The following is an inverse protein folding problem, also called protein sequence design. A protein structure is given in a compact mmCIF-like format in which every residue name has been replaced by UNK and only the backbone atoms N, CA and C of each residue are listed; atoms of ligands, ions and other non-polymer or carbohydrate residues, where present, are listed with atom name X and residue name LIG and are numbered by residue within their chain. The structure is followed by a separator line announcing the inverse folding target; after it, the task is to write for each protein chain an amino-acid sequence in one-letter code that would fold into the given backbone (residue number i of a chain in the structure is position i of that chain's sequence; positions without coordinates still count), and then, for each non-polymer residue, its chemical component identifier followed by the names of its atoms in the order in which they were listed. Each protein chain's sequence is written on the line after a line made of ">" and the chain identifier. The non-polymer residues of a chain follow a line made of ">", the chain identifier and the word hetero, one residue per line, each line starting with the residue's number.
data_IF_799693056102
#
_entry.id   IF_799693056102
#
_cell.length_a   1.000
_cell.length_b   1.000
_cell.length_c   1.000
_cell.angle_alpha   90.00
_cell.angle_beta   90.00
_cell.angle_gamma   90.00
#
_symmetry.space_group_name_H-M   'P 1'
#
loop_
_entity.id
_entity.type
_entity.pdbx_description
1 polymer ?
#
# COMPACT_ATOMS: atom_id res chain seq x y z
N UNK A 1 33.79 -34.10 24.96
CA UNK A 1 34.37 -34.61 23.23
C UNK A 1 33.82 -35.71 22.80
N UNK A 2 33.67 -35.68 21.31
CA UNK A 2 33.29 -36.56 20.47
C UNK A 2 31.23 -36.65 20.41
N UNK A 3 30.81 -36.25 19.77
CA UNK A 3 30.44 -36.55 18.17
C UNK A 3 29.57 -37.42 17.51
N UNK A 4 28.44 -36.85 16.64
CA UNK A 4 27.97 -37.51 15.72
C UNK A 4 26.93 -38.83 16.10
N UNK A 5 25.68 -38.84 15.51
CA UNK A 5 25.33 -38.87 14.28
C UNK A 5 23.63 -38.90 14.11
N UNK A 6 23.19 -38.71 13.14
CA UNK A 6 21.61 -38.16 13.25
C UNK A 6 20.39 -39.14 12.16
N UNK A 7 19.29 -39.21 12.14
CA UNK A 7 18.22 -39.48 10.74
C UNK A 7 18.06 -40.92 11.37
N UNK A 8 16.40 -41.16 11.08
CA UNK A 8 15.40 -40.77 9.85
C UNK A 8 14.32 -40.07 10.99
N UNK A 9 14.19 -39.39 9.49
CA UNK A 9 12.15 -39.16 9.23
C UNK A 9 11.95 -40.35 8.14
N UNK A 10 10.72 -40.58 9.45
CA UNK A 10 9.45 -41.67 8.53
C UNK A 10 8.62 -42.11 9.79
N UNK A 11 7.45 -41.58 9.42
CA UNK A 11 6.32 -42.01 9.58
C UNK A 11 4.77 -41.18 9.58
N UNK A 12 4.25 -41.26 8.14
CA UNK A 12 3.56 -40.93 7.79
C UNK A 12 1.71 -41.97 7.62
N UNK A 13 1.15 -41.34 7.82
CA UNK A 13 -0.11 -42.32 7.83
C UNK A 13 -1.02 -41.32 6.98
N UNK A 14 -2.16 -41.98 6.09
CA UNK A 14 -1.86 -41.73 4.36
C UNK A 14 -3.37 -40.35 4.71
N UNK A 15 -3.10 -39.54 3.41
CA UNK A 15 -4.24 -38.89 3.01
C UNK A 15 -5.69 -39.62 3.23
N UNK A 16 -6.74 -38.23 3.93
CA UNK A 16 -7.97 -38.48 3.56
C UNK A 16 -8.90 -37.96 4.69
N UNK A 17 -8.49 -36.87 5.06
CA UNK A 17 -9.70 -35.65 5.33
C UNK A 17 -9.57 -34.80 5.59
N UNK A 18 -9.85 -33.86 4.12
CA UNK A 18 -10.28 -32.56 4.37
C UNK A 18 -11.17 -31.86 5.01
N UNK A 19 -10.56 -31.65 5.96
CA UNK A 19 -11.75 -30.13 6.66
C UNK A 19 -10.66 -28.94 6.42
N UNK A 20 -11.50 -28.47 5.00
CA UNK A 20 -10.32 -26.77 5.44
C UNK A 20 -10.36 -26.39 6.46
N UNK A 21 -9.18 -26.27 7.28
CA UNK A 21 -8.88 -25.09 8.25
C UNK A 21 -9.42 -24.03 7.95
N UNK A 22 -10.50 -23.04 8.31
CA UNK A 22 -11.06 -22.11 8.24
C UNK A 22 -9.66 -21.37 8.68
N UNK A 23 -8.80 -20.60 7.80
CA UNK A 23 -8.18 -19.36 8.51
C UNK A 23 -9.40 -18.38 8.79
N UNK A 24 -9.93 -18.33 10.11
CA UNK A 24 -10.30 -17.88 10.61
C UNK A 24 -9.51 -16.40 9.95
N UNK A 25 -10.22 -15.79 8.70
CA UNK A 25 -10.10 -14.24 8.35
C UNK A 25 -10.17 -13.57 9.85
N UNK A 26 -9.43 -13.13 10.22
CA UNK A 26 -9.01 -12.12 11.14
C UNK A 26 -10.08 -10.71 11.48
N UNK A 27 -11.21 -11.28 11.38
CA UNK A 27 -12.08 -9.88 11.68
C UNK A 27 -11.72 -9.16 13.16
N UNK A 28 -10.49 -8.87 12.88
CA UNK A 28 -9.84 -7.85 13.68
C UNK A 28 -10.82 -6.78 14.33
N UNK A 29 -11.58 -7.22 15.06
CA UNK A 29 -12.34 -6.04 15.67
C UNK A 29 -11.67 -4.39 15.85
N UNK A 30 -11.42 -4.03 15.32
CA UNK A 30 -10.33 -2.94 15.77
C UNK A 30 -10.77 -1.40 16.63
N UNK A 31 -10.53 -1.50 17.46
CA UNK A 31 -11.02 -0.10 18.72
C UNK A 31 -10.17 0.81 18.82
N UNK A 32 -10.28 2.09 18.70
CA UNK A 32 -9.33 3.12 18.72
C UNK A 32 -9.85 4.08 19.77
N UNK A 33 -8.82 4.80 20.20
CA UNK A 33 -9.27 6.46 21.33
C UNK A 33 -9.85 7.17 20.08
N UNK A 34 -11.42 8.04 20.95
CA UNK A 34 -11.71 8.39 19.89
C UNK A 34 -11.37 9.95 20.65
N UNK A 35 -11.18 11.06 20.29
CA UNK A 35 -11.36 12.50 20.57
C UNK A 35 -11.30 13.62 19.59
N UNK A 36 -12.34 14.41 19.58
CA UNK A 36 -12.91 15.59 18.82
C UNK A 36 -12.55 16.94 19.07
N UNK A 37 -11.76 17.79 19.07
CA UNK A 37 -11.67 19.13 19.75
C UNK A 37 -12.53 19.83 19.32
N UNK A 38 -13.25 20.20 20.27
CA UNK A 38 -14.59 21.57 19.80
C UNK A 38 -14.20 22.45 20.79
N UNK A 39 -14.01 23.83 20.03
CA UNK A 39 -13.54 24.80 21.27
C UNK A 39 -14.67 25.44 21.43
N UNK A 40 -16.43 25.00 21.54
CA UNK A 40 -17.77 25.86 21.86
C UNK A 40 -17.83 25.12 23.19
N UNK A 41 -17.19 23.75 23.66
CA UNK A 41 -17.19 22.93 25.39
C UNK A 41 -16.35 23.11 25.88
N UNK A 42 -16.57 23.67 26.98
CA UNK A 42 -15.96 23.54 28.59
C UNK A 42 -15.37 22.27 29.08
N UNK A 43 -16.10 21.42 28.76
CA UNK A 43 -15.49 20.06 29.73
C UNK A 43 -14.48 19.35 29.06
N UNK A 44 -13.05 19.49 29.27
CA UNK A 44 -11.79 18.74 28.69
C UNK A 44 -12.12 17.39 28.69
N UNK A 45 -12.50 16.68 30.19
CA UNK A 45 -12.37 15.58 30.54
C UNK A 45 -13.45 14.32 29.99
N UNK A 46 -14.70 14.68 29.65
CA UNK A 46 -15.66 13.55 28.83
C UNK A 46 -15.90 13.60 27.54
N UNK A 47 -14.48 13.74 26.41
CA UNK A 47 -14.28 14.26 25.31
C UNK A 47 -13.35 13.34 24.75
N UNK A 48 -13.20 11.70 25.64
CA UNK A 48 -12.44 10.84 25.21
C UNK A 48 -13.17 9.88 25.33
N UNK A 49 -13.43 9.13 24.30
CA UNK A 49 -14.44 7.81 24.01
C UNK A 49 -12.98 6.56 23.84
N UNK A 50 -13.79 5.48 22.85
CA UNK A 50 -13.46 4.48 22.43
C UNK A 50 -14.76 3.94 21.17
N UNK A 51 -14.29 3.52 19.94
CA UNK A 51 -15.13 3.78 18.87
C UNK A 51 -14.30 2.91 18.30
N UNK A 52 -15.21 1.63 17.89
CA UNK A 52 -15.15 0.36 16.78
C UNK A 52 -14.94 0.89 15.38
N UNK A 53 -13.99 0.37 14.74
CA UNK A 53 -13.80 1.06 13.60
C UNK A 53 -14.35 -0.23 12.22
N UNK A 54 -15.46 0.44 11.70
CA UNK A 54 -15.78 -0.42 10.47
C UNK A 54 -15.30 -0.12 9.27
N UNK A 55 -14.86 -1.27 8.41
CA UNK A 55 -14.36 -1.33 7.69
C UNK A 55 -14.86 -2.28 6.41
N UNK A 56 -14.46 -2.21 5.10
CA UNK A 56 -15.00 -3.20 4.21
C UNK A 56 -13.98 -4.73 4.47
N UNK A 57 -14.92 -5.64 4.03
CA UNK A 57 -13.96 -7.49 3.87
C UNK A 57 -12.65 -6.84 3.46
N UNK A 58 -11.53 -7.48 3.35
CA UNK A 58 -10.30 -7.03 2.95
C UNK A 58 -9.43 -5.91 2.58
N UNK A 59 -10.01 -4.93 3.64
CA UNK A 59 -9.22 -4.05 3.94
C UNK A 59 -8.56 -3.40 5.80
N UNK A 60 -7.41 -2.88 5.50
CA UNK A 60 -6.72 -3.02 6.80
C UNK A 60 -7.69 -1.66 7.20
N UNK A 61 -7.48 -1.95 8.75
CA UNK A 61 -8.21 -0.84 9.18
C UNK A 61 -6.83 -0.69 10.89
N UNK A 62 -6.65 1.05 10.84
CA UNK A 62 -5.62 1.70 11.36
C UNK A 62 -6.22 2.43 12.55
N UNK A 63 -5.39 3.09 13.89
CA UNK A 63 -5.82 4.10 14.38
C UNK A 63 -4.64 5.32 13.81
N UNK A 64 -5.39 6.58 14.09
CA UNK A 64 -4.52 7.60 14.58
C UNK A 64 -4.66 8.48 15.37
N UNK A 65 -3.37 9.25 15.28
CA UNK A 65 -3.78 10.84 16.56
C UNK A 65 -3.26 11.81 15.38
N UNK A 66 -3.57 13.03 15.76
CA UNK A 66 -3.04 14.40 15.22
C UNK A 66 -3.27 15.51 16.48
N UNK A 67 -1.87 16.13 16.30
CA UNK A 67 -1.88 17.44 17.36
C UNK A 67 -1.25 18.39 16.96
N UNK A 68 -0.98 19.31 17.99
CA UNK A 68 0.20 20.32 17.38
C UNK A 68 0.78 20.77 18.84
N UNK A 69 1.97 21.55 18.62
CA UNK A 69 3.23 21.59 19.55
C UNK A 69 2.80 23.02 19.41
N UNK A 70 2.19 23.44 20.66
CA UNK A 70 1.93 25.24 20.74
C UNK A 70 2.91 26.14 21.76
N UNK A 71 4.01 26.45 21.15
CA UNK A 71 4.69 26.76 22.25
C UNK A 71 5.28 25.67 23.95
N UNK A 72 5.47 24.59 23.13
CA UNK A 72 5.87 23.18 23.64
C UNK A 72 4.31 22.51 24.68
N UNK A 73 3.56 22.86 24.50
CA UNK A 73 1.95 22.64 24.73
C UNK A 73 1.66 21.65 23.66
N UNK A 74 1.26 20.35 23.86
CA UNK A 74 0.94 19.31 23.08
C UNK A 74 -0.69 19.65 23.30
N UNK A 75 -1.48 19.97 21.96
CA UNK A 75 -2.48 20.11 22.13
C UNK A 75 -3.21 19.23 20.96
N UNK A 76 -3.92 17.64 21.60
CA UNK A 76 -4.82 17.02 20.53
C UNK A 76 -5.57 17.99 20.14
N UNK A 77 -5.69 17.57 19.10
CA UNK A 77 -6.70 18.06 17.66
C UNK A 77 -7.57 16.84 17.79
N UNK A 78 -7.29 15.02 17.46
CA UNK A 78 -8.18 14.60 16.62
C UNK A 78 -7.32 13.48 16.50
N UNK A 79 -8.61 11.94 17.38
CA UNK A 79 -8.00 10.71 17.92
C UNK A 79 -9.37 9.72 17.33
N UNK A 80 -8.62 8.66 16.10
CA UNK A 80 -9.70 7.70 15.65
C UNK A 80 -9.07 6.51 14.70
N UNK A 81 -10.35 6.19 14.09
CA UNK A 81 -10.38 5.35 13.06
C UNK A 81 -9.48 5.78 12.17
N UNK A 82 -8.88 4.80 10.83
CA UNK A 82 -7.79 5.38 9.71
C UNK A 82 -8.46 4.04 8.83
N UNK A 83 -8.51 4.80 7.62
CA UNK A 83 -8.85 3.42 6.39
C UNK A 83 -7.09 2.91 6.13
N UNK A 84 -7.34 1.95 5.40
CA UNK A 84 -6.24 1.67 4.95
C UNK A 84 -5.25 2.26 4.38
N UNK A 85 -3.88 2.61 4.57
CA UNK A 85 -2.88 3.22 4.40
C UNK A 85 -1.95 2.93 4.38
N UNK A 86 -0.76 2.22 3.38
CA UNK A 86 0.53 1.64 3.41
C UNK A 86 1.34 2.35 4.49
N UNK A 87 1.41 3.06 5.17
CA UNK A 87 2.42 4.61 5.70
C UNK A 87 1.97 3.51 7.08
N UNK A 88 0.43 3.20 7.89
CA UNK A 88 0.25 2.34 8.69
C UNK A 88 0.46 0.64 9.31
N UNK A 89 1.37 0.42 8.28
CA UNK A 89 1.37 -1.20 8.12
C UNK A 89 2.32 -1.53 9.19
N UNK A 90 2.15 -3.21 9.91
CA UNK A 90 2.52 -3.35 10.85
C UNK A 90 3.41 -2.07 11.87
N UNK A 91 2.75 -0.80 11.84
CA UNK A 91 3.47 0.05 12.81
C UNK A 91 2.57 -0.42 14.15
N UNK A 92 3.19 -0.95 15.22
CA UNK A 92 2.24 -1.11 16.33
C UNK A 92 2.07 0.29 17.42
N UNK A 93 3.19 1.17 16.98
CA UNK A 93 3.73 2.46 17.56
C UNK A 93 2.92 3.59 16.83
N UNK A 94 2.03 4.79 17.34
CA UNK A 94 1.81 5.71 16.77
C UNK A 94 3.10 6.70 17.14
N UNK A 95 3.55 7.03 16.01
CA UNK A 95 4.70 7.78 16.34
C UNK A 95 4.98 8.95 14.75
N UNK A 96 5.18 10.34 14.98
CA UNK A 96 5.08 11.27 13.90
C UNK A 96 6.82 10.86 13.37
N UNK A 97 7.24 11.29 12.78
CA UNK A 97 8.67 11.21 11.79
C UNK A 97 9.10 12.10 11.06
N UNK A 98 8.00 12.86 10.78
CA UNK A 98 8.66 14.35 9.67
C UNK A 98 9.49 15.03 10.48
N UNK A 99 10.12 15.64 9.88
CA UNK A 99 10.93 16.75 10.92
C UNK A 99 10.29 18.23 10.66
N UNK A 100 9.99 18.38 11.70
CA UNK A 100 8.95 20.30 12.13
C UNK A 100 8.05 20.17 11.90
N UNK A 101 6.49 19.13 11.96
CA UNK A 101 5.35 19.49 11.35
C UNK A 101 5.09 20.64 12.16
N UNK A 102 3.82 21.43 11.25
CA UNK A 102 2.83 22.47 11.58
C UNK A 102 2.01 21.70 12.65
N UNK A 103 1.36 20.67 12.21
CA UNK A 103 0.35 19.21 12.76
C UNK A 103 0.83 18.35 12.61
N UNK A 104 1.44 17.60 13.94
CA UNK A 104 1.73 16.41 14.24
C UNK A 104 0.87 15.16 13.57
N UNK A 105 0.84 14.09 13.02
CA UNK A 105 0.29 12.90 12.48
C UNK A 105 0.94 11.74 12.75
N UNK A 106 0.20 10.95 12.92
CA UNK A 106 0.71 8.93 13.28
C UNK A 106 -0.63 8.46 13.02
N UNK A 107 -0.42 7.30 12.55
CA UNK A 107 -1.23 6.00 12.90
C UNK A 107 -0.60 5.05 13.33
N UNK A 108 -1.50 3.65 13.35
CA UNK A 108 -0.75 2.53 14.05
C UNK A 108 -1.81 1.44 13.35
N UNK A 109 -1.59 0.27 13.60
CA UNK A 109 -2.26 -1.07 13.96
C UNK A 109 -2.45 -1.65 14.84
N UNK A 110 -3.50 -2.13 15.22
CA UNK A 110 -3.70 -2.84 16.62
C UNK A 110 -4.97 -1.80 17.63
N UNK A 111 -5.31 -2.56 18.63
CA UNK A 111 -6.62 -1.75 19.22
C UNK A 111 -5.94 -1.08 20.52
N UNK A 112 -6.76 0.10 20.47
CA UNK A 112 -6.23 1.38 21.48
C UNK A 112 -4.71 1.87 21.01
N UNK A 113 -3.89 1.90 20.05
CA UNK A 113 -2.40 1.25 19.83
C UNK A 113 -2.67 3.77 19.52
N UNK A 114 -3.47 3.97 19.22
CA UNK A 114 -3.42 5.61 19.33
C UNK A 114 -3.56 6.34 20.36
N UNK A 115 -3.65 5.43 21.63
CA UNK A 115 -3.53 6.06 23.24
C UNK A 115 -2.55 6.79 23.35
N UNK A 116 -1.27 6.37 22.97
CA UNK A 116 0.01 6.54 23.03
C UNK A 116 0.45 7.49 21.75
N UNK A 117 0.73 8.68 21.63
CA UNK A 117 1.67 9.04 20.40
C UNK A 117 3.03 9.78 21.03
N UNK A 118 4.04 9.94 20.34
CA UNK A 118 5.15 9.79 20.51
C UNK A 118 5.81 10.77 18.73
N UNK A 119 6.86 11.73 19.10
CA UNK A 119 7.28 12.37 18.09
C UNK A 119 8.59 12.07 18.20
N UNK A 120 9.60 11.06 16.76
CA UNK A 120 11.02 10.72 16.89
C UNK A 120 11.31 11.09 15.33
N UNK A 121 11.80 12.51 15.17
CA UNK A 121 12.07 13.05 13.97
C UNK A 121 13.04 11.55 13.54
N UNK A 122 12.85 11.16 12.09
CA UNK A 122 13.84 10.10 11.54
C UNK A 122 15.81 11.27 11.49
N UNK A 123 16.36 10.55 12.23
CA UNK A 123 17.65 11.69 12.28
C UNK A 123 18.45 10.92 11.34
N UNK A 124 17.96 10.62 10.05
CA UNK A 124 18.60 10.53 8.97
C UNK A 124 19.61 12.11 8.41
N UNK A 125 21.17 12.04 8.32
CA UNK A 125 21.10 13.42 8.15
C UNK A 125 20.79 13.68 6.49
N UNK A 126 20.00 14.63 6.43
CA UNK A 126 19.92 15.08 4.72
C UNK A 126 20.80 15.20 4.21
N UNK A 127 21.14 14.37 3.58
CA UNK A 127 22.38 14.32 2.37
C UNK A 127 21.59 15.38 1.57
N UNK A 128 22.02 16.26 1.47
CA UNK A 128 21.70 17.78 0.30
C UNK A 128 22.37 16.78 -0.92
N UNK A 129 22.42 15.62 -1.40
CA UNK A 129 22.07 15.24 -2.62
C UNK A 129 20.58 15.99 -3.39
N UNK A 130 20.59 16.56 -3.89
CA UNK A 130 19.16 17.17 -4.58
C UNK A 130 18.46 16.10 -5.08
N UNK A 131 17.39 15.87 -4.44
CA UNK A 131 16.67 14.19 -4.75
C UNK A 131 15.67 14.27 -3.91
N UNK A 132 14.63 15.26 -4.04
CA UNK A 132 13.62 15.03 -3.15
C UNK A 132 12.68 14.04 -3.25
N UNK A 133 12.84 12.72 -2.25
CA UNK A 133 11.86 11.73 -2.09
C UNK A 133 10.37 12.29 -1.44
N UNK A 134 9.90 13.56 -2.07
CA UNK A 134 8.49 13.59 -2.43
C UNK A 134 7.98 12.07 -2.86
N UNK A 135 7.34 11.53 -1.77
CA UNK A 135 6.66 10.78 -1.97
C UNK A 135 5.98 11.20 -3.72
N UNK A 136 6.05 10.33 -4.84
CA UNK A 136 6.84 10.26 -6.15
C UNK A 136 4.82 10.20 -6.82
N UNK A 137 3.91 11.59 -6.50
CA UNK A 137 2.47 11.20 -7.10
C UNK A 137 2.26 10.02 -8.36
N UNK A 138 1.45 9.94 -8.54
CA UNK A 138 1.29 8.68 -9.16
C UNK A 138 1.94 8.68 -11.05
N UNK A 139 2.53 9.88 -10.96
CA UNK A 139 3.32 10.23 -12.45
C UNK A 139 3.87 9.33 -12.85
N UNK A 140 4.78 8.20 -12.35
CA UNK A 140 5.37 6.94 -12.28
C UNK A 140 4.25 5.64 -13.18
N UNK A 141 3.11 5.89 -12.74
CA UNK A 141 1.72 5.13 -12.80
C UNK A 141 1.15 5.07 -14.16
N UNK A 142 0.96 6.69 -14.44
CA UNK A 142 0.10 7.54 -15.54
C UNK A 142 1.65 6.93 -16.59
N UNK A 143 2.64 7.40 -16.00
CA UNK A 143 4.12 7.08 -17.06
C UNK A 143 4.29 5.91 -17.90
N UNK A 144 3.71 5.01 -16.89
CA UNK A 144 3.35 3.56 -17.52
C UNK A 144 2.33 3.00 -17.82
N UNK A 145 1.38 3.38 -17.74
CA UNK A 145 0.02 3.37 -18.17
C UNK A 145 -0.40 4.19 -19.63
N UNK A 146 0.65 5.19 -19.91
CA UNK A 146 0.52 5.94 -21.23
C UNK A 146 1.53 5.08 -22.14
N UNK A 147 2.99 4.56 -21.70
CA UNK A 147 4.11 3.74 -21.80
C UNK A 147 3.79 2.84 -22.93
N UNK A 148 2.84 2.07 -22.08
CA UNK A 148 2.38 0.54 -22.71
C UNK A 148 1.20 0.47 -23.88
N UNK A 149 0.38 1.53 -24.01
CA UNK A 149 -0.45 1.64 -25.30
C UNK A 149 0.47 2.09 -26.07
N UNK A 150 1.33 2.60 -25.54
CA UNK A 150 1.97 3.37 -27.23
C UNK A 150 2.90 2.43 -28.14
N UNK A 151 3.59 1.52 -26.68
CA UNK A 151 4.43 0.39 -27.13
C UNK A 151 3.76 -0.65 -28.15
N UNK A 152 2.43 -0.47 -27.67
CA UNK A 152 1.71 -1.82 -27.77
C UNK A 152 1.81 -1.42 -29.77
N UNK A 153 0.80 -0.02 -29.93
CA UNK A 153 0.16 0.39 -30.94
C UNK A 153 1.72 0.72 -31.98
N UNK A 154 2.60 1.04 -31.56
CA UNK A 154 3.93 0.55 -32.54
C UNK A 154 4.08 -0.51 -33.00
N UNK A 155 4.17 -1.42 -32.08
CA UNK A 155 4.41 -3.20 -32.38
C UNK A 155 3.34 -3.37 -33.53
N UNK A 156 2.15 -3.13 -33.25
CA UNK A 156 0.90 -3.00 -34.18
C UNK A 156 1.39 -2.96 -35.34
N UNK A 157 1.84 -1.75 -35.91
CA UNK A 157 2.27 -1.01 -36.82
C UNK A 157 3.42 -1.43 -37.56
N UNK A 158 4.66 -1.54 -37.34
CA UNK A 158 5.60 -2.25 -37.32
C UNK A 158 5.39 -3.72 -37.86
N UNK A 159 4.18 -4.59 -36.90
CA UNK A 159 4.20 -5.40 -37.60
C UNK A 159 3.03 -5.97 -38.99
N UNK A 160 2.63 -4.64 -38.74
CA UNK A 160 1.65 -4.92 -40.05
C UNK A 160 2.24 -4.51 -41.52
N UNK A 161 3.57 -3.55 -40.88
CA UNK A 161 4.14 -3.05 -42.13
C UNK A 161 5.03 -4.32 -42.70
N UNK A 162 5.63 -4.61 -41.41
CA UNK A 162 6.23 -5.91 -42.31
C UNK A 162 6.18 -6.94 -42.42
N UNK A 163 4.78 -7.73 -42.48
CA UNK A 163 3.51 -8.41 -43.11
C UNK A 163 3.06 -8.00 -44.50
N UNK A 164 2.97 -6.56 -44.61
CA UNK A 164 2.11 -5.81 -45.72
C UNK A 164 4.04 -6.17 -46.83
N UNK A 165 4.84 -5.58 -46.57
CA UNK A 165 6.43 -5.56 -47.52
C UNK A 165 6.67 -7.33 -47.42
N UNK A 166 6.10 -7.91 -46.18
CA UNK A 166 6.63 -9.51 -46.80
C UNK A 166 5.54 -10.18 -48.04
N UNK A 167 4.37 -9.99 -47.59
CA UNK A 167 3.07 -10.09 -48.33
C UNK A 167 3.56 -9.65 -49.69
N UNK A 168 3.67 -8.41 -50.20
CA UNK A 168 4.02 -8.05 -51.17
C UNK A 168 5.10 -8.20 -52.44
N UNK A 169 5.72 -8.91 -51.95
CA UNK A 169 6.96 -10.13 -52.33
C UNK A 169 5.67 -11.13 -53.41
N UNK A 170 4.42 -11.30 -52.72
CA UNK A 170 3.83 -12.96 -53.11
C UNK A 170 2.29 -12.47 -54.60
N UNK A 171 2.42 -12.11 -54.67
CA UNK A 171 1.83 -11.69 -55.93
C UNK A 171 2.36 -12.61 -56.84
N UNK A 172 1.98 -13.59 -57.37
CA UNK A 172 2.53 -14.21 -58.63
C UNK A 172 1.87 -13.23 -59.98
N UNK A 173 2.55 -12.75 -60.96
CA UNK A 173 1.89 -12.16 -62.32
C UNK A 173 0.56 -12.85 -62.94
N UNK A 174 -0.36 -11.61 -62.46
CA UNK A 174 -1.96 -12.48 -63.59
C UNK A 174 -1.21 -12.93 -64.79
N UNK A 175 -0.92 -13.74 -65.60
CA UNK A 175 -0.48 -14.10 -66.77
C UNK A 175 -1.83 -13.88 -67.79
N UNK A 176 -2.25 -12.53 -68.16
CA UNK A 176 -3.12 -12.53 -69.45
C UNK A 176 -3.44 -13.52 -70.49
N UNK A 177 -4.08 -13.84 -70.58
CA UNK A 177 -4.17 -14.83 -72.14
C UNK A 177 -4.56 -14.25 -73.43
N UNK A 178 -3.20 -13.74 -74.10
CA UNK A 178 -3.18 -13.66 -74.84
C UNK A 178 -4.11 -14.75 -76.35
N UNK A 179 -5.01 -13.94 -76.66
CA UNK A 179 -5.89 -14.64 -77.56
C UNK A 179 -5.15 -14.20 -79.02
N UNK A 180 -4.45 -15.79 -79.24
CA UNK A 180 -4.27 -15.65 -80.91
C UNK A 180 -5.43 -16.31 -81.26
N UNK A 181 -6.36 -15.99 -82.17
CA UNK A 181 -6.52 -16.31 -83.57
C UNK A 181 -7.84 -16.18 -84.20
#
# INVERSE_FOLDING_TARGET
>A
MKLTAGIPCLNQPPLWFSFPGAILGRSETQECVFYNYNPSSENRGNRSGIESCVGEKDKRLHCFATWRNVSGSVEIVKQGCWLDDVNCYDSTECVEKKEDPDVFFCCCEGNMCNEKFFYNPDTQPVQTTSNPFTQKPPLFSTLLCSIVPIMGITAIVLLSFWMYRHHKLAYPPVLVPTQVN
#
